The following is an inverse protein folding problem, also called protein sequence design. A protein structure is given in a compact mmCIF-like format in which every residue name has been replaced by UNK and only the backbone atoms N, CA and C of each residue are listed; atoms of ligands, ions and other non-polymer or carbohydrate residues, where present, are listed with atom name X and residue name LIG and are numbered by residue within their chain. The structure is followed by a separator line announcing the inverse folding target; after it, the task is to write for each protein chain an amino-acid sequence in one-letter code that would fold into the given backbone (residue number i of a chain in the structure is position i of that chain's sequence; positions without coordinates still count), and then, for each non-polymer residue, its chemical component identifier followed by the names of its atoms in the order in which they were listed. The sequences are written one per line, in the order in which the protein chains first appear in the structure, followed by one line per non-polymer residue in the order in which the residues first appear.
data_IF_769775501713
#
_entry.id   IF_769775501713
#
_cell.length_a   1.000
_cell.length_b   1.000
_cell.length_c   1.000
_cell.angle_alpha   90.00
_cell.angle_beta   90.00
_cell.angle_gamma   90.00
#
_symmetry.space_group_name_H-M   'P 1'
#
loop_
_entity.id
_entity.type
_entity.pdbx_description
1 polymer ?
#
# COMPACT_ATOMS: atom_id res chain seq x y z
N UNK A 1 -0.78 -5.31 -28.43
CA UNK A 1 -0.88 -5.65 -27.33
C UNK A 1 0.52 -6.82 -27.36
N UNK A 2 1.13 -6.87 -25.83
CA UNK A 2 2.50 -7.56 -26.45
C UNK A 2 2.05 -8.68 -25.96
N UNK A 3 1.97 -9.78 -26.98
CA UNK A 3 1.90 -11.02 -26.90
C UNK A 3 3.47 -12.19 -26.20
N UNK A 4 4.30 -11.29 -25.82
CA UNK A 4 5.51 -11.85 -25.19
C UNK A 4 4.71 -12.32 -23.67
N UNK A 5 4.41 -10.84 -23.61
CA UNK A 5 4.45 -10.77 -22.16
C UNK A 5 2.92 -11.44 -21.70
N UNK A 6 2.05 -11.37 -22.25
CA UNK A 6 1.02 -12.27 -22.00
C UNK A 6 1.06 -14.01 -21.86
N UNK A 7 2.22 -14.52 -22.55
CA UNK A 7 2.48 -15.89 -22.63
C UNK A 7 3.46 -15.79 -21.63
N UNK A 8 4.61 -14.99 -21.08
CA UNK A 8 5.05 -15.17 -19.97
C UNK A 8 4.42 -15.08 -18.71
N UNK A 9 3.45 -14.30 -18.69
CA UNK A 9 2.70 -14.48 -17.34
C UNK A 9 1.70 -15.78 -17.04
N UNK A 10 1.00 -15.86 -18.58
CA UNK A 10 0.37 -17.48 -18.70
C UNK A 10 0.96 -18.52 -17.64
N UNK A 11 2.51 -18.54 -18.52
CA UNK A 11 3.26 -20.06 -18.38
C UNK A 11 3.73 -19.79 -16.57
N UNK A 12 4.04 -18.86 -16.35
CA UNK A 12 4.75 -18.55 -15.23
C UNK A 12 4.31 -18.19 -13.50
N UNK A 13 2.99 -17.31 -13.79
CA UNK A 13 2.20 -17.27 -12.84
C UNK A 13 0.93 -17.57 -13.63
N UNK A 14 -0.10 -18.47 -13.17
CA UNK A 14 -0.60 -19.29 -14.11
C UNK A 14 -2.00 -18.65 -13.01
N UNK A 15 -2.07 -19.03 -12.04
CA UNK A 15 -2.94 -18.25 -10.89
C UNK A 15 -3.32 -16.80 -10.95
N UNK A 16 -2.63 -16.19 -11.46
CA UNK A 16 -2.64 -14.58 -11.69
C UNK A 16 -3.63 -14.04 -12.62
N UNK A 17 -4.70 -13.76 -12.42
CA UNK A 17 -5.85 -13.03 -12.88
C UNK A 17 -5.18 -12.41 -13.96
N UNK A 18 -4.43 -12.02 -14.98
CA UNK A 18 -4.15 -10.73 -16.05
C UNK A 18 -5.24 -10.77 -16.82
N UNK A 19 -5.89 -9.45 -16.68
CA UNK A 19 -6.72 -8.56 -17.67
C UNK A 19 -6.17 -7.68 -18.60
N UNK A 20 -6.74 -7.92 -20.11
CA UNK A 20 -6.49 -7.31 -20.94
C UNK A 20 -7.46 -6.19 -21.48
N UNK A 21 -7.22 -5.19 -21.94
CA UNK A 21 -8.29 -3.81 -22.05
C UNK A 21 -9.36 -3.85 -21.25
N UNK A 22 -8.94 -3.62 -19.66
CA UNK A 22 -9.36 -3.44 -18.64
C UNK A 22 -9.87 -2.25 -18.55
N UNK A 23 -11.45 -2.08 -18.17
CA UNK A 23 -11.72 -0.35 -18.09
C UNK A 23 -11.72 -0.13 -16.46
N UNK A 24 -10.82 1.07 -16.85
CA UNK A 24 -10.15 1.58 -15.76
C UNK A 24 -11.28 2.19 -14.69
N UNK A 25 -12.45 2.34 -14.92
CA UNK A 25 -13.57 3.03 -14.14
C UNK A 25 -13.81 1.81 -13.27
N UNK A 26 -13.54 1.03 -13.40
CA UNK A 26 -13.73 -0.02 -12.02
C UNK A 26 -13.24 0.00 -11.26
N UNK A 27 -11.86 0.56 -11.28
CA UNK A 27 -10.86 0.70 -10.45
C UNK A 27 -10.48 1.65 -9.81
N UNK A 28 -11.63 3.20 -10.22
CA UNK A 28 -11.10 4.49 -9.58
C UNK A 28 -12.87 4.63 -8.56
N UNK A 29 -12.75 5.78 -7.88
CA UNK A 29 -13.71 5.91 -6.93
C UNK A 29 -14.72 6.55 -7.90
N UNK A 30 -13.74 7.52 -8.68
CA UNK A 30 -14.50 8.51 -10.19
C UNK A 30 -15.66 7.47 -10.84
N UNK A 31 -15.37 6.67 -10.96
CA UNK A 31 -16.10 5.28 -12.09
C UNK A 31 -16.05 6.20 -13.65
N UNK A 32 -14.73 6.47 -13.58
CA UNK A 32 -14.40 7.25 -15.07
C UNK A 32 -13.03 7.00 -15.68
N UNK A 33 -13.02 7.25 -17.16
CA UNK A 33 -11.63 6.06 -17.11
C UNK A 33 -11.64 5.60 -18.44
N UNK A 34 -10.65 5.42 -19.32
CA UNK A 34 -10.86 4.53 -20.38
C UNK A 34 -9.69 3.54 -19.80
N UNK A 35 -9.21 2.52 -20.85
CA UNK A 35 -8.71 1.01 -20.26
C UNK A 35 -7.35 1.34 -20.07
N UNK A 36 -6.93 0.42 -18.98
CA UNK A 36 -5.22 0.15 -18.89
C UNK A 36 -5.37 -1.42 -19.94
N UNK A 37 -4.41 -1.40 -20.53
CA UNK A 37 -3.73 -2.50 -21.71
C UNK A 37 -3.59 -3.65 -21.18
N UNK A 38 -3.12 -3.42 -19.80
CA UNK A 38 -3.06 -5.01 -18.91
C UNK A 38 -3.48 -4.07 -17.01
N UNK A 39 -4.16 -5.28 -16.93
CA UNK A 39 -4.48 -4.90 -15.51
C UNK A 39 -4.47 -6.10 -14.60
N UNK A 40 -3.49 -6.35 -13.34
CA UNK A 40 -3.62 -7.35 -12.59
C UNK A 40 -3.47 -7.21 -11.15
N UNK A 41 -3.99 -8.00 -10.12
CA UNK A 41 -3.75 -8.05 -8.88
C UNK A 41 -2.83 -8.88 -8.24
N UNK A 42 -1.69 -8.72 -7.67
CA UNK A 42 -0.62 -9.58 -7.07
C UNK A 42 -0.53 -9.75 -5.88
N UNK A 43 -0.40 -10.92 -5.35
CA UNK A 43 -0.23 -11.58 -4.01
C UNK A 43 1.51 -10.96 -4.01
N UNK A 44 2.18 -10.82 -2.90
CA UNK A 44 3.11 -10.67 -2.31
C UNK A 44 3.77 -11.87 -2.85
N UNK A 45 4.18 -13.00 -3.15
CA UNK A 45 4.73 -14.08 -4.08
C UNK A 45 4.85 -14.29 -5.52
N UNK A 46 3.89 -12.96 -6.05
CA UNK A 46 3.50 -13.10 -7.36
C UNK A 46 4.00 -11.47 -8.44
N UNK A 47 4.18 -10.31 -7.41
CA UNK A 47 4.54 -8.75 -7.83
C UNK A 47 5.75 -8.59 -8.34
N UNK A 48 6.93 -9.25 -7.59
CA UNK A 48 8.29 -9.42 -7.98
C UNK A 48 8.39 -9.67 -9.72
N UNK A 49 7.69 -11.35 -9.83
CA UNK A 49 8.27 -11.37 -11.15
C UNK A 49 7.18 -10.95 -11.94
N UNK A 50 6.43 -10.67 -11.29
CA UNK A 50 5.19 -10.13 -12.80
C UNK A 50 6.07 -8.55 -13.06
N UNK A 51 6.79 -7.91 -11.96
CA UNK A 51 7.13 -6.60 -12.23
C UNK A 51 8.48 -6.74 -13.46
N UNK A 52 9.36 -8.00 -13.00
CA UNK A 52 11.08 -8.49 -13.79
C UNK A 52 10.38 -8.39 -15.79
N UNK A 53 9.22 -9.37 -15.57
CA UNK A 53 8.52 -9.69 -16.91
C UNK A 53 8.12 -8.72 -17.42
N UNK A 54 7.17 -7.42 -16.79
CA UNK A 54 7.14 -5.91 -17.76
C UNK A 54 8.16 -5.56 -17.54
N UNK A 55 9.43 -5.14 -16.90
CA UNK A 55 10.64 -4.77 -17.59
C UNK A 55 11.26 -5.67 -18.47
N UNK A 56 11.34 -6.61 -18.61
CA UNK A 56 11.66 -7.59 -20.03
C UNK A 56 11.40 -7.23 -21.19
N UNK A 57 10.18 -6.66 -21.00
CA UNK A 57 9.18 -6.54 -21.92
C UNK A 57 9.06 -4.69 -22.29
N UNK A 58 9.85 -4.23 -21.63
CA UNK A 58 10.31 -2.95 -21.76
C UNK A 58 8.86 -2.07 -21.52
N UNK A 59 7.37 -2.50 -20.95
CA UNK A 59 6.76 -2.16 -20.67
C UNK A 59 6.60 -1.05 -19.43
N UNK A 60 5.88 0.09 -19.49
CA UNK A 60 5.76 1.21 -18.38
C UNK A 60 4.74 0.39 -17.32
N UNK A 61 5.10 0.30 -16.10
CA UNK A 61 4.11 -0.46 -14.97
C UNK A 61 3.56 1.01 -14.03
N UNK A 62 1.93 0.98 -14.15
CA UNK A 62 1.88 2.07 -12.74
C UNK A 62 0.70 1.23 -12.09
N UNK A 63 1.56 1.77 -10.64
CA UNK A 63 0.82 0.81 -9.44
C UNK A 63 -0.36 1.78 -8.79
N UNK A 64 -1.56 1.29 -8.32
CA UNK A 64 -2.71 1.80 -8.29
C UNK A 64 -2.95 1.11 -7.04
N UNK A 65 -3.54 1.76 -5.74
CA UNK A 65 -4.05 1.39 -4.41
C UNK A 65 -5.89 1.23 -4.76
N UNK A 66 -7.04 1.70 -3.62
CA UNK A 66 -8.53 1.72 -3.96
C UNK A 66 -8.55 2.55 -5.09
N UNK A 67 -7.53 3.26 -5.95
CA UNK A 67 -7.87 4.54 -6.61
C UNK A 67 -8.70 5.52 -6.15
N UNK A 68 -8.84 6.46 -5.07
CA UNK A 68 -9.76 7.21 -4.39
C UNK A 68 -9.12 8.44 -5.13
N UNK A 69 -7.44 8.88 -5.11
CA UNK A 69 -6.84 9.76 -5.33
C UNK A 69 -6.61 10.05 -7.07
N UNK A 70 -7.51 8.97 -7.34
CA UNK A 70 -6.39 8.31 -9.17
C UNK A 70 -7.85 9.16 -10.44
N UNK A 71 -7.49 9.77 -11.63
CA UNK A 71 -8.76 10.15 -12.15
C UNK A 71 -7.89 9.78 -13.25
N UNK A 72 -8.54 8.70 -14.40
CA UNK A 72 -8.10 8.08 -15.46
C UNK A 72 -8.59 9.01 -16.68
N UNK A 73 -7.91 9.70 -17.54
CA UNK A 73 -8.38 9.92 -18.96
C UNK A 73 -9.25 9.32 -19.90
N UNK A 74 -10.03 9.62 -20.83
CA UNK A 74 -10.32 8.72 -21.68
C UNK A 74 -9.63 7.68 -22.37
N UNK A 75 -8.02 8.19 -22.94
CA UNK A 75 -6.87 7.24 -23.28
C UNK A 75 -6.66 6.43 -22.15
N UNK A 76 -6.81 6.15 -21.40
CA UNK A 76 -6.83 5.15 -20.15
C UNK A 76 -5.08 5.57 -19.94
N UNK A 77 -4.41 3.90 -19.32
CA UNK A 77 -3.11 3.37 -18.99
C UNK A 77 -2.41 3.16 -20.18
N UNK A 78 -1.21 3.12 -20.63
CA UNK A 78 -0.54 1.93 -21.69
C UNK A 78 0.35 1.18 -20.42
N UNK A 79 0.69 -0.31 -21.25
CA UNK A 79 1.46 -0.66 -20.07
C UNK A 79 0.54 -1.79 -19.18
N UNK A 80 1.05 -1.50 -18.18
CA UNK A 80 0.88 -2.56 -16.95
C UNK A 80 0.18 -2.05 -15.76
N UNK A 81 -1.19 -2.07 -15.47
CA UNK A 81 -1.54 -1.79 -14.36
C UNK A 81 -1.64 -2.62 -13.02
N UNK A 82 -0.88 -2.41 -11.94
CA UNK A 82 -1.30 -3.25 -10.81
C UNK A 82 -1.63 -2.41 -9.93
N UNK A 83 -2.89 -3.26 -9.24
CA UNK A 83 -3.60 -3.12 -8.42
C UNK A 83 -3.19 -3.80 -6.78
N UNK A 84 -2.71 -2.57 -6.17
CA UNK A 84 -2.75 -3.57 -5.10
C UNK A 84 -4.07 -3.74 -4.14
N UNK A 85 -4.45 -4.95 -4.20
CA UNK A 85 -5.72 -5.01 -3.62
C UNK A 85 -5.53 -6.40 -2.57
N UNK A 86 -6.95 -7.13 -2.43
CA UNK A 86 -7.14 -8.24 -1.25
C UNK A 86 -5.48 -9.46 -1.34
N UNK A 87 -4.89 -9.57 -1.92
CA UNK A 87 -3.42 -10.13 -1.67
C UNK A 87 -2.22 -9.65 -1.19
N UNK A 88 -2.79 -8.58 -0.71
CA UNK A 88 -1.61 -7.78 0.27
C UNK A 88 -2.57 -6.69 1.34
N UNK A 89 -3.63 -7.59 1.80
CA UNK A 89 -4.41 -7.14 2.57
C UNK A 89 -4.42 -7.08 3.84
N UNK A 90 -3.81 -8.10 4.11
CA UNK A 90 -4.08 -8.86 6.09
C UNK A 90 -3.66 -7.65 6.77
N UNK A 91 -4.05 -7.71 7.90
CA UNK A 91 -4.69 -6.52 9.29
C UNK A 91 -4.01 -7.42 10.56
N UNK A 92 -2.86 -7.63 11.05
CA UNK A 92 -2.31 -7.89 12.48
C UNK A 92 -2.31 -6.77 13.77
N UNK A 93 -2.62 -7.48 15.10
CA UNK A 93 -2.09 -6.75 15.78
C UNK A 93 -1.48 -7.44 16.75
N UNK A 94 -0.61 -6.62 17.29
CA UNK A 94 0.77 -7.36 17.61
C UNK A 94 1.15 -6.57 19.49
N UNK A 95 0.92 -7.13 20.58
CA UNK A 95 1.30 -6.08 21.69
C UNK A 95 3.12 -6.21 21.30
N UNK A 96 3.58 -4.88 21.54
CA UNK A 96 4.89 -4.54 21.45
C UNK A 96 5.75 -5.25 22.48
N UNK A 97 6.17 -6.65 21.94
CA UNK A 97 7.40 -6.74 22.75
C UNK A 97 8.51 -5.78 22.95
N UNK A 98 8.88 -5.66 23.77
CA UNK A 98 10.13 -4.84 24.04
C UNK A 98 11.47 -5.01 23.25
N UNK A 99 11.89 -6.58 22.55
CA UNK A 99 13.09 -6.92 21.86
C UNK A 99 13.37 -6.96 20.81
N UNK A 100 12.43 -6.27 19.71
CA UNK A 100 12.85 -6.44 18.13
C UNK A 100 12.15 -4.51 17.53
N UNK A 101 13.60 -3.69 18.26
CA UNK A 101 13.60 -2.43 18.25
C UNK A 101 15.05 -2.41 17.92
N UNK A 102 15.41 -2.02 17.03
CA UNK A 102 17.13 -1.85 16.42
C UNK A 102 17.26 -0.32 16.57
N UNK A 103 16.47 0.81 17.52
CA UNK A 103 16.46 1.96 17.19
C UNK A 103 16.30 2.83 18.45
N UNK A 104 17.56 3.42 19.06
CA UNK A 104 17.64 4.66 19.95
C UNK A 104 16.47 5.25 20.47
N UNK A 105 15.25 5.30 20.33
CA UNK A 105 14.38 5.89 20.79
C UNK A 105 12.96 5.45 21.45
N UNK A 106 13.10 4.26 22.06
CA UNK A 106 12.31 3.49 23.10
C UNK A 106 12.69 3.51 24.13
N UNK A 107 12.27 4.74 25.21
CA UNK A 107 12.33 4.93 26.31
C UNK A 107 11.47 3.48 27.04
N UNK A 108 12.01 3.11 28.02
CA UNK A 108 11.13 1.73 28.72
C UNK A 108 9.92 1.82 29.08
N UNK A 109 9.45 2.81 29.04
CA UNK A 109 7.54 2.77 29.31
C UNK A 109 6.65 2.88 28.02
N UNK A 110 6.55 2.61 26.88
CA UNK A 110 6.04 2.57 26.13
C UNK A 110 5.05 1.60 26.15
N UNK A 111 4.07 1.01 26.35
CA UNK A 111 3.16 -0.52 26.48
C UNK A 111 2.34 0.11 24.98
N UNK A 112 3.19 0.30 24.10
CA UNK A 112 2.57 0.48 22.45
C UNK A 112 1.98 -0.87 21.73
N UNK A 113 1.06 -0.94 20.78
CA UNK A 113 1.13 -1.80 20.38
C UNK A 113 1.33 -1.54 18.59
N UNK A 114 1.49 -2.62 18.45
CA UNK A 114 1.81 -2.49 16.89
C UNK A 114 0.67 -2.95 16.21
N UNK A 115 0.20 -2.32 14.98
CA UNK A 115 -0.40 -2.96 14.19
C UNK A 115 0.71 -3.15 12.55
N UNK A 116 0.19 -4.27 11.87
CA UNK A 116 1.24 -4.70 10.91
C UNK A 116 -0.23 -4.45 9.63
N UNK A 117 -0.09 -3.79 8.84
CA UNK A 117 -1.66 -3.76 7.30
C UNK A 117 -0.61 -3.35 5.86
N UNK A 118 -0.80 -5.07 5.48
CA UNK A 118 -0.83 -4.90 3.76
C UNK A 118 -1.00 -3.67 3.16
N UNK A 119 -0.54 -3.27 2.46
CA UNK A 119 -0.76 -2.12 1.58
C UNK A 119 -2.03 -1.91 0.64
N UNK A 120 -2.65 -3.71 0.78
CA UNK A 120 -4.27 -3.30 -0.16
C UNK A 120 -5.02 -3.28 0.69
N UNK A 121 -4.66 -3.19 2.52
CA UNK A 121 -5.79 -2.90 3.44
C UNK A 121 -6.03 -1.78 3.05
N UNK A 122 -7.86 -1.81 3.74
CA UNK A 122 -8.58 -0.51 3.31
C UNK A 122 -8.43 0.60 4.20
N UNK A 123 -7.69 1.49 4.91
CA UNK A 123 -7.21 2.40 5.77
C UNK A 123 -8.26 3.13 7.05
N UNK A 124 -10.04 2.53 6.44
CA UNK A 124 -10.56 2.74 7.75
C UNK A 124 -10.80 1.34 8.14
N UNK A 125 -10.93 0.27 7.56
CA UNK A 125 -10.53 -0.79 8.10
C UNK A 125 -9.73 -0.85 9.15
N UNK A 126 -8.29 -0.85 8.67
CA UNK A 126 -7.30 -0.71 9.67
C UNK A 126 -8.07 0.26 11.15
N UNK A 127 -8.39 1.67 10.76
CA UNK A 127 -8.61 1.82 11.90
C UNK A 127 -9.78 1.18 12.74
N UNK A 128 -10.72 1.03 12.42
CA UNK A 128 -11.57 0.24 13.08
C UNK A 128 -11.50 -0.82 13.70
N UNK A 129 -10.11 -1.70 13.34
CA UNK A 129 -9.31 -2.77 13.68
C UNK A 129 -8.97 -2.07 14.86
N UNK A 130 -8.08 -1.10 15.07
CA UNK A 130 -7.73 -0.46 16.16
C UNK A 130 -7.98 -0.24 17.37
N UNK A 131 -9.72 0.49 16.71
CA UNK A 131 -10.69 0.60 17.74
C UNK A 131 -11.39 -0.56 18.33
N UNK A 132 -11.55 -1.66 17.56
CA UNK A 132 -11.41 -3.09 18.74
C UNK A 132 -11.27 -3.34 19.26
N UNK A 133 -9.61 -3.20 19.06
CA UNK A 133 -8.40 -3.69 19.94
C UNK A 133 -8.54 -2.65 20.89
N UNK A 134 -8.88 -1.50 21.21
CA UNK A 134 -9.06 -0.50 22.37
C UNK A 134 -7.61 0.82 22.03
N UNK A 135 -7.45 0.95 20.37
CA UNK A 135 -5.68 1.25 20.26
C UNK A 135 -6.02 2.36 19.91
N UNK A 136 -5.94 3.58 20.30
CA UNK A 136 -5.87 5.09 19.62
C UNK A 136 -4.56 5.70 18.88
N UNK A 137 -4.76 6.70 17.62
CA UNK A 137 -3.76 7.14 17.08
C UNK A 137 -4.27 7.35 15.50
N UNK A 138 -4.73 5.91 15.18
CA UNK A 138 -5.45 6.17 13.81
C UNK A 138 -7.21 6.76 13.32
N UNK A 139 -7.58 7.22 14.73
CA UNK A 139 -9.03 8.11 14.59
C UNK A 139 -9.36 8.77 13.13
N UNK A 140 -8.32 9.55 12.84
CA UNK A 140 -8.06 10.42 11.74
C UNK A 140 -8.22 9.70 10.28
N UNK A 141 -7.92 8.47 10.01
CA UNK A 141 -8.00 7.66 9.09
C UNK A 141 -9.41 7.07 8.89
N UNK A 142 -9.91 7.01 10.11
CA UNK A 142 -11.49 6.32 9.75
C UNK A 142 -12.35 6.97 8.71
N UNK A 143 -12.34 7.96 7.80
CA UNK A 143 -13.28 8.82 6.61
C UNK A 143 -11.96 8.68 5.72
N UNK A 144 -10.83 8.13 5.70
CA UNK A 144 -9.96 8.38 3.94
C UNK A 144 -10.32 7.38 3.33
N UNK A 145 -10.87 7.60 2.21
CA UNK A 145 -11.56 6.45 1.35
C UNK A 145 -9.80 5.64 0.44
N UNK A 146 -9.11 5.35 1.01
CA UNK A 146 -8.24 4.96 0.31
C UNK A 146 -7.27 3.64 1.21
N UNK A 147 -6.32 3.07 0.36
CA UNK A 147 -5.88 1.61 0.92
C UNK A 147 -4.18 1.91 1.80
N UNK A 148 -3.20 1.47 2.95
CA UNK A 148 -2.88 1.77 3.32
C UNK A 148 -1.49 2.00 2.50
N UNK A 149 -1.00 1.15 1.83
CA UNK A 149 0.16 1.67 0.82
C UNK A 149 -0.41 2.80 -0.08
N UNK A 150 -0.84 3.45 -0.53
CA UNK A 150 -1.88 4.62 -0.89
C UNK A 150 -1.23 5.72 -0.13
N UNK A 151 -2.31 5.49 1.56
CA UNK A 151 -2.01 6.41 2.45
C UNK A 151 -0.64 6.59 2.43
N UNK A 152 0.44 5.54 3.10
CA UNK A 152 1.87 6.10 2.95
C UNK A 152 2.54 6.91 2.13
N UNK A 153 2.47 6.40 0.88
CA UNK A 153 2.50 6.96 -0.81
C UNK A 153 2.42 9.00 -0.06
N UNK A 154 1.13 8.96 0.09
CA UNK A 154 0.91 10.63 0.14
C UNK A 154 0.79 11.44 1.72
N UNK A 155 0.92 10.18 2.66
CA UNK A 155 1.33 10.46 3.42
C UNK A 155 -0.53 10.99 4.40
N UNK A 156 -1.12 10.48 4.37
CA UNK A 156 -2.61 10.93 4.32
C UNK A 156 -2.51 11.21 5.15
N UNK A 157 -3.86 12.13 5.54
CA UNK A 157 -4.05 12.46 6.94
C UNK A 157 -5.48 13.74 6.51
N UNK A 158 -5.83 13.66 7.76
CA UNK A 158 -7.34 14.16 7.82
C UNK A 158 -7.58 14.50 9.44
N UNK A 159 -8.28 15.75 9.75
CA UNK A 159 -8.66 16.08 11.52
C UNK A 159 -7.50 16.49 12.17
N UNK A 160 -6.14 17.05 11.79
CA UNK A 160 -5.47 16.92 12.14
C UNK A 160 -4.04 16.10 12.36
N UNK A 161 -4.49 14.65 12.22
CA UNK A 161 -3.86 13.80 12.40
C UNK A 161 -2.90 13.25 10.65
N UNK A 162 -2.09 12.66 10.60
CA UNK A 162 -1.61 12.20 9.22
C UNK A 162 -0.34 10.63 9.74
N UNK A 163 -0.65 10.18 8.63
CA UNK A 163 0.52 9.02 8.16
C UNK A 163 1.30 9.14 9.02
N UNK A 164 2.37 9.96 9.03
CA UNK A 164 3.61 10.25 9.71
C UNK A 164 4.07 10.19 11.28
N UNK A 165 2.53 10.55 11.94
CA UNK A 165 2.42 10.57 13.19
C UNK A 165 2.31 9.37 14.05
N UNK A 166 1.86 8.16 13.21
CA UNK A 166 1.97 6.90 13.84
C UNK A 166 2.57 5.63 13.27
N UNK A 167 3.51 6.24 12.09
CA UNK A 167 4.19 5.11 10.94
C UNK A 167 5.57 5.13 12.10
N UNK A 168 5.51 3.36 11.33
CA UNK A 168 7.29 3.18 12.43
C UNK A 168 7.73 3.35 10.83
N UNK A 169 7.25 2.00 10.36
CA UNK A 169 7.90 1.78 9.00
C UNK A 169 6.94 1.03 8.02
N UNK A 170 7.71 1.14 6.56
CA UNK A 170 6.49 0.44 5.11
C UNK A 170 7.82 -0.52 4.99
N UNK A 171 7.21 -2.16 4.01
CA UNK A 171 8.31 -2.52 3.54
C UNK A 171 7.68 -2.43 2.11
N UNK A 172 8.88 -2.16 1.53
CA UNK A 172 8.87 -1.62 0.12
C UNK A 172 9.37 -2.71 -0.81
N UNK A 173 9.15 -2.79 -2.41
CA UNK A 173 9.45 -3.24 -3.33
C UNK A 173 10.30 -2.10 -3.51
N UNK A 174 11.72 -2.15 -3.75
CA UNK A 174 12.21 -1.27 -4.91
C UNK A 174 12.69 -1.21 -6.64
N UNK A 175 12.90 -0.14 -6.84
CA UNK A 175 12.81 -0.40 -8.20
C UNK A 175 13.51 -1.22 -8.71
N UNK A 176 15.07 -1.64 -8.13
CA UNK A 176 15.31 -2.61 -8.68
C UNK A 176 14.81 -4.27 -8.25
N UNK A 177 13.63 -4.63 -8.12
CA UNK A 177 13.01 -5.75 -7.45
C UNK A 177 13.46 -5.93 -6.07
N UNK A 178 13.73 -5.59 -4.91
CA UNK A 178 14.78 -5.87 -4.14
C UNK A 178 13.54 -5.54 -2.60
N UNK A 179 13.02 -6.45 -1.53
CA UNK A 179 12.27 -6.24 -0.44
C UNK A 179 13.54 -5.69 0.43
N UNK A 180 12.74 -4.22 0.85
CA UNK A 180 13.43 -3.22 1.65
C UNK A 180 12.16 -3.06 2.87
N UNK A 181 12.73 -2.89 4.27
CA UNK A 181 12.29 -2.15 5.25
C UNK A 181 12.77 -0.40 5.24
N UNK A 182 11.83 0.55 5.07
CA UNK A 182 11.81 1.83 4.87
C UNK A 182 11.58 2.33 6.20
N UNK A 183 12.23 3.15 7.07
CA UNK A 183 11.44 3.81 8.47
C UNK A 183 11.17 5.39 7.78
N UNK A 184 10.15 5.37 9.51
CA UNK A 184 9.33 6.77 9.08
C UNK A 184 10.29 7.66 8.54
N UNK A 185 11.43 8.12 9.17
CA UNK A 185 12.46 9.18 8.57
C UNK A 185 12.98 9.14 7.27
N UNK A 186 13.07 7.83 6.50
CA UNK A 186 13.87 7.42 5.42
C UNK A 186 12.78 7.40 4.64
N UNK A 187 11.43 8.11 5.03
CA UNK A 187 10.40 7.92 4.04
C UNK A 187 9.82 9.32 3.68
N UNK A 188 10.51 10.60 4.33
CA UNK A 188 10.89 11.86 4.16
C UNK A 188 9.55 12.74 4.03
N UNK A 189 8.16 11.82 4.92
CA UNK A 189 6.82 12.22 4.82
C UNK A 189 6.65 13.72 5.08
N UNK A 190 5.89 14.34 3.87
CA UNK A 190 5.55 15.45 4.22
C UNK A 190 3.91 15.60 3.71
N UNK A 191 3.52 16.67 3.62
CA UNK A 191 2.39 17.34 2.79
C UNK A 191 2.09 16.18 1.76
N UNK A 192 1.28 15.64 1.28
CA UNK A 192 1.02 14.97 -0.06
C UNK A 192 2.37 14.11 -0.74
N UNK A 193 3.17 13.65 0.43
CA UNK A 193 4.28 13.35 -0.08
C UNK A 193 5.37 12.25 0.32
N UNK A 194 6.16 11.60 -0.31
CA UNK A 194 6.86 10.49 0.57
C UNK A 194 8.07 10.08 -0.62
N UNK A 195 9.38 10.01 -0.31
CA UNK A 195 10.37 9.56 -0.91
C UNK A 195 9.98 8.24 -2.28
N UNK A 196 8.74 7.25 -1.82
CA UNK A 196 8.04 6.39 -2.58
C UNK A 196 8.06 6.61 -3.92
N UNK A 197 7.40 7.77 -3.97
CA UNK A 197 6.94 7.88 -5.57
C UNK A 197 8.50 8.64 -6.52
N UNK A 198 9.29 9.46 -5.58
CA UNK A 198 10.49 9.57 -6.43
C UNK A 198 11.44 8.43 -6.76
N UNK A 199 11.06 7.49 -5.68
CA UNK A 199 12.28 6.38 -5.95
C UNK A 199 11.49 4.89 -6.37
N UNK A 200 10.43 5.65 -6.89
CA UNK A 200 9.53 4.22 -7.86
C UNK A 200 9.41 2.78 -7.09
N UNK A 201 9.25 2.95 -5.62
CA UNK A 201 9.02 2.10 -4.46
C UNK A 201 7.65 2.04 -4.46
N UNK A 202 7.34 0.36 -4.44
CA UNK A 202 5.89 -0.01 -4.25
C UNK A 202 5.76 -0.48 -2.69
N UNK A 203 5.08 0.24 -2.09
CA UNK A 203 4.47 -0.36 -0.92
C UNK A 203 3.87 -1.82 -0.64
N UNK A 204 4.31 -2.76 0.19
CA UNK A 204 3.93 -3.93 0.14
C UNK A 204 2.96 -4.37 1.47
N UNK A 205 3.69 -3.70 2.73
CA UNK A 205 3.08 -3.27 4.23
C UNK A 205 3.53 -2.18 4.73
N UNK A 206 2.68 -1.54 5.65
CA UNK A 206 3.57 -0.33 6.77
C UNK A 206 3.23 -1.43 8.40
N UNK A 207 3.99 -1.01 9.52
CA UNK A 207 3.78 -0.68 10.74
C UNK A 207 3.11 0.63 11.19
N UNK A 208 2.39 0.19 12.22
CA UNK A 208 1.80 1.47 13.21
C UNK A 208 1.92 1.34 14.35
N UNK A 209 2.43 2.15 14.98
CA UNK A 209 2.41 2.33 17.22
C UNK A 209 1.21 3.01 16.93
N UNK A 210 0.58 2.41 18.22
CA UNK A 210 -0.45 2.89 18.38
C UNK A 210 -0.47 2.89 20.12
N UNK A 211 -1.53 3.76 21.27
CA UNK A 211 -1.33 3.41 22.24
C UNK A 211 -2.83 2.72 22.80
N UNK A 212 -3.00 2.15 23.87
CA UNK A 212 -4.01 1.40 24.83
C UNK A 212 -5.01 2.74 24.92
N UNK A 213 -6.20 2.95 24.65
CA UNK A 213 -7.02 3.67 25.21
C UNK A 213 -8.42 3.27 25.62
N UNK A 214 -9.21 4.00 26.52
CA UNK A 214 -10.81 3.33 26.50
C UNK A 214 -11.49 3.41 25.50
N UNK A 215 -12.09 2.39 24.80
CA UNK A 215 -12.53 2.30 23.56
C UNK A 215 -14.21 3.41 23.23
N UNK A 216 -14.92 3.93 24.57
CA UNK A 216 -15.55 4.62 24.65
C UNK A 216 -14.80 6.53 24.44
N UNK A 217 -13.10 6.49 24.08
CA UNK A 217 -12.63 7.66 24.24
C UNK A 217 -11.84 7.74 22.57
N UNK A 218 -12.23 6.56 21.76
CA UNK A 218 -11.71 6.47 20.80
C UNK A 218 -12.90 6.73 19.76
#
# INVERSE_FOLDING_TARGET
MNQTFVKSVTEQLPQLGLLQDEPMKKHTTFRIGGSADYYAEPDMSQISKLIEMAKACDMPVTVIGNGSNLLVGDKGIRGLVIGIGKGLSEIDVTEAVAQQSTAQDLTAQDNGHIITAGAGAILAAVAAKAAEASLSGLEFASGIPGSVGGAVVMNAGAYGGEIKDVLIDATVLTAEGELKTVTRDELDLSYRHSIVQEKGYIVLSARFRLIPKPKDEI
#
